data_IF_992070813886
#
_entry.id   IF_992070813886
#
_cell.length_a   1.000
_cell.length_b   1.000
_cell.length_c   1.000
_cell.angle_alpha   90.00
_cell.angle_beta   90.00
_cell.angle_gamma   90.00
#
_symmetry.space_group_name_H-M   'P 1'
#
loop_
_entity.id
_entity.type
_entity.pdbx_description
1 polymer ?
#
# COMPACT_ATOMS: atom_id res chain seq x y z
N UNK A 1 -28.51 30.52 11.70
CA UNK A 1 -29.99 29.35 11.07
C UNK A 1 -28.85 28.11 10.41
N UNK A 2 -29.15 27.10 10.85
CA UNK A 2 -28.55 25.72 10.89
C UNK A 2 -28.60 25.33 9.37
N UNK A 3 -27.46 25.43 8.43
CA UNK A 3 -27.25 24.88 6.91
C UNK A 3 -27.67 23.62 6.90
N UNK A 4 -28.62 22.81 7.24
CA UNK A 4 -28.77 21.37 6.75
C UNK A 4 -27.79 20.78 5.60
N UNK A 5 -27.24 19.70 5.29
CA UNK A 5 -26.38 18.93 4.37
C UNK A 5 -27.52 18.69 2.98
N UNK A 6 -27.59 19.35 2.08
CA UNK A 6 -28.50 19.20 0.97
C UNK A 6 -27.80 17.62 0.20
N UNK A 7 -28.77 17.30 -0.43
CA UNK A 7 -28.95 16.31 -1.33
C UNK A 7 -28.24 16.61 -2.50
N UNK A 8 -27.36 15.24 -3.50
CA UNK A 8 -27.41 15.51 -4.70
C UNK A 8 -28.54 15.36 -5.58
N UNK A 9 -30.09 15.38 -5.18
CA UNK A 9 -30.83 15.22 -5.83
C UNK A 9 -32.02 16.90 -5.68
N UNK A 10 -31.11 17.85 -4.60
CA UNK A 10 -31.74 18.52 -4.32
C UNK A 10 -31.21 19.75 -5.61
N UNK A 11 -29.85 19.66 -5.76
CA UNK A 11 -29.36 20.21 -7.33
C UNK A 11 -29.82 19.90 -8.02
N UNK A 12 -29.63 18.82 -8.44
CA UNK A 12 -30.37 17.72 -9.67
C UNK A 12 -31.72 18.43 -10.44
N UNK A 13 -32.94 18.38 -9.62
CA UNK A 13 -33.84 19.48 -9.80
C UNK A 13 -33.45 20.70 -11.07
N UNK A 14 -32.90 21.70 -10.06
CA UNK A 14 -32.52 23.12 -10.71
C UNK A 14 -31.75 22.60 -11.89
N UNK A 15 -30.93 21.88 -12.46
CA UNK A 15 -29.75 21.45 -13.10
C UNK A 15 -30.69 21.27 -14.53
N UNK A 16 -31.44 19.64 -14.47
CA UNK A 16 -32.48 19.43 -15.28
C UNK A 16 -33.34 20.68 -16.03
N UNK A 17 -33.87 22.09 -14.92
CA UNK A 17 -34.58 23.13 -15.37
C UNK A 17 -34.11 23.42 -16.41
N UNK A 18 -32.44 23.98 -16.43
CA UNK A 18 -31.83 24.67 -17.36
C UNK A 18 -31.71 25.98 -17.23
N UNK A 19 -32.83 26.33 -16.11
CA UNK A 19 -32.83 28.22 -15.72
C UNK A 19 -32.40 28.80 -14.86
N UNK A 20 -31.35 28.24 -14.18
CA UNK A 20 -30.86 29.37 -13.41
C UNK A 20 -29.43 29.02 -13.39
N UNK A 21 -28.62 30.37 -12.80
CA UNK A 21 -26.85 30.54 -13.20
C UNK A 21 -26.95 29.44 -11.60
N UNK A 22 -25.91 29.28 -11.45
CA UNK A 22 -24.83 28.50 -10.35
C UNK A 22 -25.12 29.42 -9.10
N UNK A 23 -24.80 30.40 -9.10
CA UNK A 23 -25.21 32.11 -8.08
C UNK A 23 -26.56 31.64 -7.53
N UNK A 24 -27.38 31.57 -8.42
CA UNK A 24 -28.82 31.74 -8.16
C UNK A 24 -29.30 30.44 -7.51
N UNK A 25 -28.91 29.09 -7.77
CA UNK A 25 -29.03 28.13 -7.03
C UNK A 25 -28.07 28.10 -5.82
N UNK A 26 -26.83 29.09 -5.45
CA UNK A 26 -26.19 28.92 -4.25
C UNK A 26 -26.99 29.39 -2.93
N UNK A 27 -27.76 30.94 -4.11
CA UNK A 27 -28.48 31.51 -3.00
C UNK A 27 -29.70 30.66 -2.67
N UNK A 28 -30.67 30.02 -3.29
CA UNK A 28 -31.74 29.46 -3.11
C UNK A 28 -31.37 28.15 -1.90
N UNK A 29 -29.98 27.33 -2.23
CA UNK A 29 -30.10 26.12 -1.40
C UNK A 29 -29.28 26.51 -0.10
N UNK A 30 -28.68 27.73 -0.38
CA UNK A 30 -27.75 28.57 0.91
C UNK A 30 -26.39 27.84 0.64
N UNK A 31 -25.72 27.40 -0.62
CA UNK A 31 -24.61 26.96 -0.44
C UNK A 31 -23.60 27.25 -1.20
N UNK A 32 -22.50 27.52 -1.01
CA UNK A 32 -21.24 28.42 -1.47
C UNK A 32 -21.30 27.85 -3.75
N UNK A 33 -21.35 29.26 -4.26
CA UNK A 33 -21.54 28.64 -5.45
C UNK A 33 -20.10 27.83 -6.26
N UNK A 34 -19.02 27.67 -5.31
CA UNK A 34 -18.43 26.55 -5.58
C UNK A 34 -18.83 24.90 -5.68
N UNK A 35 -19.33 25.18 -4.84
CA UNK A 35 -19.88 23.64 -4.32
C UNK A 35 -21.12 23.44 -5.66
N UNK A 36 -22.26 24.92 -5.81
CA UNK A 36 -23.01 23.99 -7.04
C UNK A 36 -21.87 23.49 -8.01
N UNK A 37 -21.13 24.34 -8.64
CA UNK A 37 -20.31 24.46 -9.88
C UNK A 37 -19.35 23.13 -9.57
N UNK A 38 -19.18 22.40 -8.99
CA UNK A 38 -18.46 20.95 -8.27
C UNK A 38 -19.49 20.13 -8.88
N UNK A 39 -21.09 20.39 -8.36
CA UNK A 39 -21.85 19.17 -8.45
C UNK A 39 -22.51 19.44 -9.73
N UNK A 40 -22.86 20.06 -10.43
CA UNK A 40 -23.46 20.57 -11.63
C UNK A 40 -22.23 19.80 -12.79
N UNK A 41 -21.03 19.56 -12.73
CA UNK A 41 -19.65 19.67 -13.55
C UNK A 41 -19.88 17.89 -13.49
N UNK A 42 -20.69 17.45 -11.94
CA UNK A 42 -20.21 15.73 -11.63
C UNK A 42 -21.63 15.17 -12.51
N UNK A 43 -22.64 16.32 -12.70
CA UNK A 43 -24.08 16.10 -13.22
C UNK A 43 -23.91 15.53 -14.60
N UNK A 44 -23.30 17.11 -15.13
CA UNK A 44 -22.84 16.71 -16.64
C UNK A 44 -22.15 16.06 -17.69
N UNK A 45 -21.43 15.56 -16.56
CA UNK A 45 -20.52 13.84 -16.90
C UNK A 45 -21.39 12.63 -17.14
N UNK A 46 -22.83 12.44 -16.15
CA UNK A 46 -23.66 11.41 -16.33
C UNK A 46 -23.34 10.60 -14.92
N UNK A 47 -22.05 11.00 -14.00
CA UNK A 47 -22.10 10.41 -12.52
C UNK A 47 -23.26 10.57 -11.79
N UNK A 48 -24.32 9.46 -12.40
CA UNK A 48 -25.31 9.80 -10.88
C UNK A 48 -25.08 8.75 -9.92
N UNK A 49 -25.43 9.13 -8.99
CA UNK A 49 -25.06 8.67 -7.83
C UNK A 49 -26.76 7.72 -7.84
N UNK A 50 -26.11 6.24 -8.66
CA UNK A 50 -26.49 5.41 -8.52
C UNK A 50 -26.01 4.55 -6.87
N UNK A 51 -25.84 5.00 -5.59
CA UNK A 51 -25.75 4.06 -4.78
C UNK A 51 -27.15 2.94 -4.81
N UNK A 52 -26.94 1.61 -6.12
CA UNK A 52 -27.43 0.10 -5.59
C UNK A 52 -26.32 -0.80 -5.42
N UNK A 53 -26.07 -0.82 -4.10
CA UNK A 53 -24.96 -1.37 -3.79
C UNK A 53 -24.27 -2.37 -4.59
N UNK A 54 -22.80 -2.02 -4.29
CA UNK A 54 -21.45 -2.70 -4.84
C UNK A 54 -21.81 -4.08 -5.85
N UNK A 55 -22.38 -3.60 -6.94
CA UNK A 55 -22.75 -5.04 -8.42
C UNK A 55 -22.04 -3.86 -9.32
N UNK A 56 -20.73 -4.02 -9.90
CA UNK A 56 -20.15 -3.73 -10.73
C UNK A 56 -20.55 -4.46 -11.75
N UNK A 57 -21.09 -4.13 -12.81
CA UNK A 57 -21.57 -5.15 -14.06
C UNK A 57 -20.32 -4.94 -15.08
N UNK A 58 -19.52 -5.40 -15.52
CA UNK A 58 -18.08 -5.85 -16.63
C UNK A 58 -19.34 -6.51 -17.90
N UNK A 59 -18.76 -6.16 -19.16
CA UNK A 59 -19.39 -6.63 -20.13
C UNK A 59 -18.40 -7.83 -20.84
N UNK A 60 -19.09 -9.10 -20.69
CA UNK A 60 -17.78 -10.10 -21.65
C UNK A 60 -16.53 -10.13 -21.90
N UNK A 61 -16.75 -9.48 -23.01
CA UNK A 61 -15.40 -8.64 -24.10
C UNK A 61 -14.48 -8.51 -22.92
N UNK A 62 -14.91 -7.35 -22.00
CA UNK A 62 -13.87 -6.55 -21.25
C UNK A 62 -13.36 -7.95 -19.94
N UNK A 63 -14.57 -8.65 -19.19
CA UNK A 63 -13.69 -9.97 -18.63
C UNK A 63 -13.23 -10.95 -19.30
N UNK A 64 -13.41 -11.43 -20.81
CA UNK A 64 -12.29 -12.22 -21.34
C UNK A 64 -10.82 -11.49 -21.71
N UNK A 65 -10.54 -9.89 -21.92
CA UNK A 65 -9.49 -9.35 -22.13
C UNK A 65 -8.71 -9.28 -21.28
N UNK A 66 -9.40 -9.28 -19.66
CA UNK A 66 -8.63 -9.06 -18.14
C UNK A 66 -8.30 -10.43 -18.32
N UNK A 67 -9.04 -11.56 -18.25
CA UNK A 67 -8.94 -12.56 -18.25
C UNK A 67 -7.01 -12.55 -18.80
N UNK A 68 -7.58 -12.96 -20.09
CA UNK A 68 -5.94 -13.10 -21.48
C UNK A 68 -5.52 -12.38 -20.77
N UNK A 69 -5.03 -11.46 -20.08
CA UNK A 69 -4.43 -9.88 -19.92
C UNK A 69 -3.53 -10.73 -18.83
N UNK A 70 -3.95 -10.92 -17.47
CA UNK A 70 -3.90 -11.53 -16.50
C UNK A 70 -3.18 -13.19 -16.83
N UNK A 71 -3.68 -13.94 -17.50
CA UNK A 71 -2.96 -15.33 -18.10
C UNK A 71 -1.64 -14.73 -18.74
N UNK A 72 -1.58 -14.04 -19.61
CA UNK A 72 -0.02 -13.17 -20.15
C UNK A 72 0.76 -12.89 -19.44
N UNK A 73 0.04 -12.06 -18.06
CA UNK A 73 1.48 -11.43 -17.24
C UNK A 73 2.18 -12.37 -16.43
N UNK A 74 0.88 -13.81 -15.78
CA UNK A 74 1.39 -14.59 -15.30
C UNK A 74 2.37 -15.64 -15.83
N UNK A 75 2.40 -15.74 -17.50
CA UNK A 75 3.31 -16.26 -18.23
C UNK A 75 4.79 -15.82 -18.12
N UNK A 76 4.56 -14.50 -17.96
CA UNK A 76 5.62 -13.37 -18.07
C UNK A 76 6.43 -13.51 -16.98
N UNK A 77 5.64 -13.46 -15.99
CA UNK A 77 6.08 -13.61 -14.79
C UNK A 77 6.74 -14.79 -14.67
N UNK A 78 6.28 -16.14 -14.92
CA UNK A 78 7.03 -17.53 -14.74
C UNK A 78 8.37 -17.60 -15.24
N UNK A 79 8.53 -16.94 -16.05
CA UNK A 79 9.46 -17.02 -17.27
C UNK A 79 10.52 -15.96 -16.25
N UNK A 80 10.16 -14.67 -16.48
CA UNK A 80 11.31 -14.06 -15.63
C UNK A 80 11.59 -14.79 -14.34
N UNK A 81 10.82 -15.31 -13.42
CA UNK A 81 11.41 -16.13 -12.15
C UNK A 81 12.47 -17.37 -12.79
N UNK A 82 11.89 -18.05 -13.71
CA UNK A 82 12.62 -18.76 -14.53
C UNK A 82 14.13 -18.73 -14.80
N UNK A 83 14.20 -17.78 -15.20
CA UNK A 83 15.43 -16.88 -15.91
C UNK A 83 16.51 -16.17 -14.38
N UNK A 84 15.49 -15.82 -14.12
CA UNK A 84 16.68 -15.47 -12.40
C UNK A 84 16.93 -16.46 -12.24
N UNK A 85 16.26 -17.59 -11.65
CA UNK A 85 16.69 -19.02 -11.08
C UNK A 85 17.90 -19.54 -11.30
N UNK A 86 17.85 -19.30 -12.65
CA UNK A 86 19.32 -19.51 -13.83
C UNK A 86 20.32 -19.26 -13.34
N UNK A 87 20.03 -17.66 -13.46
CA UNK A 87 21.12 -16.86 -13.48
C UNK A 87 21.67 -16.44 -11.69
N UNK A 88 20.60 -17.10 -11.00
CA UNK A 88 20.93 -17.02 -9.54
C UNK A 88 22.00 -18.60 -9.29
N UNK A 89 21.48 -19.82 -10.31
CA UNK A 89 22.58 -20.68 -10.04
C UNK A 89 24.09 -20.77 -11.09
N UNK A 90 23.66 -19.89 -11.78
CA UNK A 90 25.02 -19.61 -12.11
C UNK A 90 25.95 -18.83 -11.42
N UNK A 91 25.83 -18.34 -10.66
CA UNK A 91 26.39 -16.89 -9.77
C UNK A 91 26.90 -17.58 -8.67
N UNK A 92 26.38 -19.13 -8.52
CA UNK A 92 26.83 -19.97 -7.01
C UNK A 92 25.64 -19.66 -6.07
N UNK A 93 25.19 -18.31 -6.45
CA UNK A 93 24.01 -17.72 -5.03
C UNK A 93 23.27 -18.98 -5.18
N UNK A 94 23.11 -20.20 -5.21
CA UNK A 94 22.10 -21.17 -4.25
C UNK A 94 22.07 -21.29 -2.96
N UNK A 95 22.60 -20.88 -2.15
CA UNK A 95 22.52 -20.46 -0.79
C UNK A 95 21.63 -18.98 -0.47
N UNK A 96 21.22 -18.36 -1.15
CA UNK A 96 20.52 -17.24 -1.32
C UNK A 96 18.99 -17.99 -1.28
N UNK A 97 18.41 -18.56 -1.30
CA UNK A 97 17.31 -19.46 -1.33
C UNK A 97 16.23 -19.64 0.21
N UNK A 98 15.61 -18.50 0.34
CA UNK A 98 14.73 -18.48 1.49
C UNK A 98 15.44 -18.38 3.09
N UNK A 99 16.81 -18.87 2.78
CA UNK A 99 17.17 -19.33 4.28
C UNK A 99 17.87 -17.90 5.06
N UNK A 100 18.18 -16.52 4.03
CA UNK A 100 18.30 -15.63 3.85
C UNK A 100 17.26 -14.83 4.71
N UNK A 101 16.26 -15.54 4.83
CA UNK A 101 15.28 -14.69 6.06
C UNK A 101 15.46 -15.21 7.36
N UNK A 102 16.73 -16.08 7.52
CA UNK A 102 17.35 -16.19 9.16
C UNK A 102 18.53 -15.33 8.38
N UNK A 103 19.10 -14.14 9.08
CA UNK A 103 20.04 -13.04 9.41
C UNK A 103 20.92 -14.33 9.49
N UNK A 104 21.74 -14.78 8.43
CA UNK A 104 23.74 -15.80 8.47
C UNK A 104 24.03 -14.79 9.42
N UNK A 105 23.97 -14.69 10.65
CA UNK A 105 24.95 -13.56 11.13
C UNK A 105 26.12 -14.37 11.03
N UNK A 106 26.88 -14.15 10.16
CA UNK A 106 28.70 -14.56 10.01
C UNK A 106 29.11 -14.29 11.44
N UNK A 107 29.50 -15.28 12.05
CA UNK A 107 29.41 -14.73 13.90
C UNK A 107 31.25 -14.34 14.16
N UNK A 108 31.26 -13.11 13.74
CA UNK A 108 32.78 -12.57 14.28
C UNK A 108 32.74 -12.74 15.59
N UNK A 109 33.45 -14.34 15.38
CA UNK A 109 33.94 -14.32 17.08
C UNK A 109 35.60 -13.18 17.44
N UNK A 110 35.98 -12.71 15.87
CA UNK A 110 37.29 -11.54 16.39
C UNK A 110 37.03 -10.26 15.55
N UNK A 111 37.40 -9.25 15.92
CA UNK A 111 37.33 -8.37 14.58
C UNK A 111 39.06 -8.06 15.02
N UNK A 112 39.48 -7.04 13.77
CA UNK A 112 40.98 -6.20 13.77
C UNK A 112 40.87 -5.26 14.30
N UNK A 113 41.51 -4.88 15.38
CA UNK A 113 41.28 -3.53 15.79
C UNK A 113 42.69 -2.56 15.17
N UNK A 114 42.43 -1.01 15.49
CA UNK A 114 42.99 -0.04 14.73
C UNK A 114 44.25 -0.28 14.80
N UNK A 115 45.08 -1.19 15.16
CA UNK A 115 46.79 -1.55 15.39
C UNK A 115 46.93 -2.63 14.40
N UNK A 116 45.71 -3.56 13.79
CA UNK A 116 45.65 -4.76 13.29
C UNK A 116 45.88 -5.81 13.78
N UNK A 117 46.00 -6.07 15.21
CA UNK A 117 45.75 -7.14 15.67
C UNK A 117 44.07 -7.84 15.90
N UNK A 118 43.98 -9.44 16.29
CA UNK A 118 42.75 -9.48 16.04
C UNK A 118 42.32 -9.81 17.59
N UNK A 119 41.24 -9.20 18.31
CA UNK A 119 40.45 -8.91 19.29
C UNK A 119 39.50 -10.28 19.23
N UNK A 120 39.25 -11.28 20.07
CA UNK A 120 37.93 -11.85 20.43
C UNK A 120 37.10 -11.52 21.82
N UNK A 121 35.92 -12.01 21.07
CA UNK A 121 35.04 -11.86 21.99
C UNK A 121 34.58 -12.61 23.09
N UNK A 122 35.06 -12.68 24.29
CA UNK A 122 35.03 -13.58 25.24
C UNK A 122 33.73 -14.44 25.32
N UNK A 123 32.70 -13.67 25.22
CA UNK A 123 31.37 -13.70 25.19
C UNK A 123 30.52 -14.53 24.11
N UNK A 124 31.13 -14.29 23.15
CA UNK A 124 30.52 -15.08 21.73
C UNK A 124 31.59 -16.33 21.46
N UNK A 125 30.70 -17.72 22.39
CA UNK A 125 31.53 -18.65 21.84
C UNK A 125 30.88 -20.04 22.17
N UNK A 126 30.67 -20.98 21.92
CA UNK A 126 29.15 -21.77 21.89
C UNK A 126 28.48 -22.33 22.60
N UNK A 127 28.74 -21.39 23.85
CA UNK A 127 27.77 -21.34 24.64
C UNK A 127 26.68 -19.86 24.91
N UNK A 128 26.67 -19.53 23.78
CA UNK A 128 25.78 -17.97 23.09
C UNK A 128 24.73 -18.76 22.81
N UNK A 129 23.69 -18.22 23.64
CA UNK A 129 22.24 -18.04 23.51
C UNK A 129 21.72 -17.43 22.72
N UNK A 130 21.51 -17.31 21.17
CA UNK A 130 21.35 -16.45 20.69
C UNK A 130 19.50 -15.86 20.78
N UNK A 131 18.51 -16.79 21.11
CA UNK A 131 17.23 -16.39 21.00
C UNK A 131 16.92 -16.00 22.09
N UNK A 132 17.45 -15.89 23.68
CA UNK A 132 18.08 -15.13 24.80
C UNK A 132 18.19 -13.72 24.52
N UNK A 133 19.36 -13.50 23.82
CA UNK A 133 19.76 -12.38 23.40
C UNK A 133 18.26 -11.84 22.73
N UNK A 134 18.13 -12.04 21.50
CA UNK A 134 17.42 -11.55 20.58
C UNK A 134 15.86 -11.18 21.32
N UNK A 135 15.56 -12.36 21.97
CA UNK A 135 14.19 -11.51 23.15
C UNK A 135 13.99 -10.63 24.11
N UNK A 136 15.17 -10.71 24.58
CA UNK A 136 15.70 -9.54 25.25
C UNK A 136 15.60 -8.45 24.68
N UNK A 137 16.20 -8.29 23.64
CA UNK A 137 16.58 -6.64 22.67
C UNK A 137 14.93 -6.53 21.88
N UNK A 138 13.82 -7.66 21.60
CA UNK A 138 12.51 -7.00 21.03
C UNK A 138 11.72 -6.77 22.32
N UNK A 139 12.12 -7.22 23.74
CA UNK A 139 11.53 -6.83 24.34
C UNK A 139 11.74 -5.39 24.75
N UNK A 140 13.33 -5.25 25.54
CA UNK A 140 13.41 -3.47 25.33
C UNK A 140 13.07 -2.76 24.27
N UNK A 141 13.11 -3.24 23.27
CA UNK A 141 12.61 -2.08 21.86
C UNK A 141 10.94 -1.78 21.98
N UNK A 142 10.30 -2.15 22.27
CA UNK A 142 8.75 -2.58 22.79
C UNK A 142 8.66 -1.60 23.32
N UNK A 143 9.36 -1.93 24.87
CA UNK A 143 9.17 -0.99 26.25
C UNK A 143 9.43 0.64 25.62
N UNK A 144 10.82 0.60 25.12
CA UNK A 144 11.16 2.23 24.56
C UNK A 144 10.10 2.37 23.49
N UNK A 145 9.34 2.00 22.62
CA UNK A 145 8.33 2.44 21.86
C UNK A 145 7.30 3.10 22.67
N UNK A 146 6.91 2.08 23.89
CA UNK A 146 5.43 2.44 24.76
C UNK A 146 6.38 3.90 25.42
N UNK A 147 7.22 3.88 25.87
CA UNK A 147 7.67 5.73 26.62
C UNK A 147 7.84 6.98 25.51
N UNK A 148 7.82 6.71 24.29
CA UNK A 148 7.80 7.97 23.43
C UNK A 148 6.97 8.06 22.81
N UNK A 149 5.54 7.44 23.40
CA UNK A 149 4.24 7.36 22.35
C UNK A 149 3.26 8.24 23.70
N UNK A 150 3.86 8.87 24.90
CA UNK A 150 3.05 9.37 25.62
C UNK A 150 3.59 10.81 25.93
#
# INVERSE_FOLDING_TARGET
MKKGKRSFDDYVAYFSEGSLSDIEIAERLGVSRVNVWRIRQKWEKGETSVNEGSRVTISEDTFEHLLSQAFRSEIKARKIRGELDVERANLELGFIDNDLKKPALVYLSEYENNVGDFVTFDHINENFDYEKVATSLSSITSNSNELVAK
#
